data_IF_513397386343
#
_entry.id   IF_513397386343
#
_cell.length_a   1.000
_cell.length_b   1.000
_cell.length_c   1.000
_cell.angle_alpha   90.00
_cell.angle_beta   90.00
_cell.angle_gamma   90.00
#
_symmetry.space_group_name_H-M   'P 1'
#
loop_
_entity.id
_entity.type
_entity.pdbx_description
1 polymer ?
#
# COMPACT_ATOMS: atom_id res chain seq x y z
N UNK A 1 -24.79 98.65 10.60
CA UNK A 1 -23.16 98.61 10.60
C UNK A 1 -23.20 97.17 11.41
N UNK A 2 -21.90 96.27 10.56
CA UNK A 2 -21.64 95.20 10.91
C UNK A 2 -20.64 95.33 12.14
N UNK A 3 -20.88 94.40 13.51
CA UNK A 3 -19.81 94.73 14.41
C UNK A 3 -18.74 94.02 14.23
N UNK A 4 -17.44 93.95 13.80
CA UNK A 4 -16.49 92.97 13.62
C UNK A 4 -15.93 92.75 14.83
N UNK A 5 -16.10 91.82 15.70
CA UNK A 5 -15.40 91.65 17.03
C UNK A 5 -13.51 91.08 16.57
N UNK A 6 -13.61 92.14 16.70
CA UNK A 6 -11.74 91.79 16.38
C UNK A 6 -11.46 91.34 17.36
N UNK A 7 -11.02 90.05 17.82
CA UNK A 7 -10.10 89.27 19.08
C UNK A 7 -8.47 89.61 19.01
N UNK A 8 -8.10 89.73 20.38
CA UNK A 8 -6.82 90.24 20.35
C UNK A 8 -5.79 88.97 19.90
N UNK A 9 -4.94 89.18 18.71
CA UNK A 9 -4.01 88.23 18.20
C UNK A 9 -3.51 86.80 19.28
N UNK A 10 -3.55 87.64 20.37
CA UNK A 10 -3.14 86.59 21.60
C UNK A 10 -3.89 85.56 21.29
N UNK A 11 -5.08 85.98 21.92
CA UNK A 11 -6.03 84.96 22.51
C UNK A 11 -6.29 84.04 21.65
N UNK A 12 -6.26 84.69 20.45
CA UNK A 12 -6.37 83.61 18.99
C UNK A 12 -5.11 82.54 19.08
N UNK A 13 -4.18 82.99 19.49
CA UNK A 13 -2.96 82.30 19.49
C UNK A 13 -2.99 81.32 20.53
N UNK A 14 -3.42 81.72 21.68
CA UNK A 14 -3.79 80.72 22.81
C UNK A 14 -4.86 79.46 22.52
N UNK A 15 -5.93 80.02 21.82
CA UNK A 15 -6.66 79.13 21.22
C UNK A 15 -6.00 77.96 20.69
N UNK A 16 -5.60 78.50 19.76
CA UNK A 16 -5.42 77.10 18.14
C UNK A 16 -4.06 76.37 19.15
N UNK A 17 -3.30 77.04 20.20
CA UNK A 17 -1.86 76.36 20.68
C UNK A 17 -3.17 75.01 21.52
N UNK A 18 -3.76 75.55 22.38
CA UNK A 18 -4.34 74.58 23.21
C UNK A 18 -5.18 73.27 22.20
N UNK A 19 -5.57 73.53 21.42
CA UNK A 19 -6.06 72.87 20.19
C UNK A 19 -5.27 71.94 19.75
N UNK A 20 -3.78 72.30 19.47
CA UNK A 20 -2.77 71.38 19.21
C UNK A 20 -2.02 70.38 20.40
N UNK A 21 -2.17 71.25 21.40
CA UNK A 21 -2.15 70.64 22.81
C UNK A 21 -3.20 68.93 22.33
N UNK A 22 -3.90 69.60 22.92
CA UNK A 22 -5.20 68.20 22.61
C UNK A 22 -4.53 67.17 21.55
N UNK A 23 -4.13 68.10 20.14
CA UNK A 23 -4.18 67.04 19.13
C UNK A 23 -3.07 66.08 19.26
N UNK A 24 -2.37 66.12 19.73
CA UNK A 24 -1.09 65.91 20.01
C UNK A 24 -1.32 64.81 20.78
N UNK A 25 -1.95 65.08 22.17
CA UNK A 25 -2.76 63.97 23.35
C UNK A 25 -2.89 62.73 22.01
N UNK A 26 -4.04 63.09 21.12
CA UNK A 26 -5.05 61.96 20.76
C UNK A 26 -4.08 61.06 19.78
N UNK A 27 -3.13 62.28 18.82
CA UNK A 27 -2.44 61.27 17.91
C UNK A 27 -1.55 60.30 19.07
N UNK A 28 -0.64 60.97 19.98
CA UNK A 28 0.24 59.73 21.31
C UNK A 28 -0.99 58.42 21.26
N UNK A 29 -1.90 58.59 21.35
CA UNK A 29 -2.28 57.37 21.88
C UNK A 29 -2.82 56.97 20.39
N UNK A 30 -3.08 57.32 19.15
CA UNK A 30 -3.36 56.59 18.12
C UNK A 30 -2.06 55.92 18.04
N UNK A 31 -0.75 56.43 18.22
CA UNK A 31 0.35 55.80 18.27
C UNK A 31 0.59 54.68 18.92
N UNK A 32 0.28 54.59 20.20
CA UNK A 32 0.17 53.87 21.35
C UNK A 32 -0.28 52.62 20.32
N UNK A 33 -1.57 52.74 20.33
CA UNK A 33 -2.79 51.80 20.58
C UNK A 33 -1.99 50.83 18.78
N UNK A 34 -1.12 51.68 17.65
CA UNK A 34 -0.83 51.37 16.71
C UNK A 34 0.16 50.21 17.17
N UNK A 35 1.12 50.46 17.87
CA UNK A 35 2.14 49.69 18.44
C UNK A 35 1.98 48.30 18.98
N UNK A 36 0.70 48.57 19.95
CA UNK A 36 -0.09 47.41 20.57
C UNK A 36 -0.61 46.40 19.16
N UNK A 37 -1.16 46.84 18.22
CA UNK A 37 -1.65 46.10 17.06
C UNK A 37 -0.49 45.65 16.31
N UNK A 38 0.36 46.28 16.08
CA UNK A 38 1.74 45.59 15.20
C UNK A 38 2.24 44.16 16.19
N UNK A 39 2.50 44.35 17.55
CA UNK A 39 2.62 43.41 18.33
C UNK A 39 1.35 42.13 18.05
N UNK A 40 0.05 42.31 18.27
CA UNK A 40 -0.74 41.34 18.23
C UNK A 40 -0.77 40.41 16.65
N UNK A 41 -0.70 41.80 15.55
CA UNK A 41 -0.26 40.85 14.53
C UNK A 41 0.91 40.08 14.35
N UNK A 42 2.12 40.23 14.70
CA UNK A 42 3.30 39.69 14.71
C UNK A 42 2.67 38.54 15.36
N UNK A 43 2.26 38.54 16.45
CA UNK A 43 1.79 37.39 17.19
C UNK A 43 1.01 36.22 16.42
N UNK A 44 -0.14 36.65 16.15
CA UNK A 44 -0.95 35.83 15.24
C UNK A 44 -0.16 35.49 14.01
N UNK A 45 0.65 36.10 13.31
CA UNK A 45 1.38 35.12 12.47
C UNK A 45 2.60 34.10 12.63
N UNK A 46 2.99 34.67 13.93
CA UNK A 46 3.66 32.97 14.63
C UNK A 46 2.71 32.22 14.63
N UNK A 47 1.64 32.25 15.54
CA UNK A 47 0.85 30.81 15.87
C UNK A 47 0.67 30.21 14.67
N UNK A 48 -0.23 31.67 13.68
CA UNK A 48 -0.49 30.36 12.38
C UNK A 48 0.62 30.06 11.48
N UNK A 49 1.72 30.58 11.51
CA UNK A 49 3.07 29.23 11.11
C UNK A 49 3.30 28.53 12.13
N UNK A 50 3.27 28.43 13.10
CA UNK A 50 3.26 26.55 14.19
C UNK A 50 2.16 26.01 14.09
N UNK A 51 0.65 26.92 13.73
CA UNK A 51 0.05 25.54 13.79
C UNK A 51 0.34 25.28 12.12
N UNK A 52 0.09 25.93 11.44
CA UNK A 52 0.69 25.45 9.74
C UNK A 52 1.61 24.23 9.80
N UNK A 53 2.90 24.47 10.41
CA UNK A 53 4.26 23.51 10.52
C UNK A 53 3.71 21.97 11.10
N UNK A 54 2.69 22.13 12.18
CA UNK A 54 2.36 21.11 13.14
C UNK A 54 1.37 20.45 12.15
N UNK A 55 0.21 20.96 11.85
CA UNK A 55 -0.55 20.26 10.98
C UNK A 55 0.19 19.57 9.71
N UNK A 56 1.05 19.65 9.07
CA UNK A 56 2.07 19.56 7.44
C UNK A 56 2.96 18.11 8.72
N UNK A 57 3.09 18.18 9.83
CA UNK A 57 4.23 16.89 9.83
C UNK A 57 3.06 16.31 11.10
N UNK A 58 1.76 16.24 11.40
CA UNK A 58 0.59 15.23 11.74
C UNK A 58 0.11 14.63 10.16
N UNK A 59 -0.26 15.54 9.03
CA UNK A 59 -0.93 14.98 7.76
C UNK A 59 0.53 14.09 7.64
N UNK A 60 2.16 14.46 7.62
CA UNK A 60 2.74 13.44 6.42
C UNK A 60 3.26 12.19 7.76
N UNK A 61 2.43 12.22 8.94
CA UNK A 61 3.13 11.05 9.62
C UNK A 61 1.59 10.31 9.70
N UNK A 62 0.30 11.01 9.36
CA UNK A 62 -0.92 9.72 9.05
C UNK A 62 -1.00 9.25 7.56
N UNK A 63 -0.09 9.91 6.73
CA UNK A 63 -0.21 9.44 5.43
C UNK A 63 1.33 8.82 5.04
N UNK A 64 2.03 8.36 5.88
CA UNK A 64 3.22 7.79 6.15
C UNK A 64 2.73 6.69 6.21
N UNK A 65 2.07 6.65 7.50
CA UNK A 65 1.12 4.84 7.98
C UNK A 65 0.23 4.56 7.21
N UNK A 66 -0.47 5.50 6.44
CA UNK A 66 -1.16 4.79 5.36
C UNK A 66 -0.68 4.33 4.13
N UNK A 67 0.18 4.86 3.90
CA UNK A 67 1.22 4.24 3.03
C UNK A 67 1.75 2.42 3.03
N UNK A 68 2.42 2.57 4.47
CA UNK A 68 2.97 1.55 4.97
C UNK A 68 2.27 0.64 5.22
N UNK A 69 0.91 0.56 5.87
CA UNK A 69 -0.15 -0.17 5.71
C UNK A 69 -0.62 -0.48 4.25
N UNK A 70 -0.86 0.08 3.39
CA UNK A 70 -0.95 -0.34 2.40
C UNK A 70 0.17 -1.33 1.10
N UNK A 71 1.41 -0.36 1.74
CA UNK A 71 2.44 -1.96 1.51
C UNK A 71 2.55 -3.00 1.60
N UNK A 72 1.97 -2.93 2.94
CA UNK A 72 1.99 -4.80 3.75
C UNK A 72 0.85 -5.15 2.96
N UNK A 73 -0.10 -4.75 2.95
CA UNK A 73 -1.62 -5.32 2.77
C UNK A 73 -0.96 -5.95 1.27
N UNK A 74 -0.41 -5.23 0.15
CA UNK A 74 0.46 -5.16 -1.03
C UNK A 74 1.11 -7.04 -1.34
N UNK A 75 2.12 -6.65 0.02
CA UNK A 75 2.95 -7.59 0.32
C UNK A 75 2.45 -9.34 0.63
N UNK A 76 1.55 -8.70 1.21
CA UNK A 76 0.71 -10.31 1.65
C UNK A 76 -0.29 -10.65 1.02
N UNK A 77 -0.96 -9.83 0.00
CA UNK A 77 -1.50 -10.41 -1.02
C UNK A 77 -0.89 -11.18 -2.17
N UNK A 78 0.40 -10.72 -2.44
CA UNK A 78 1.59 -11.16 -3.51
C UNK A 78 1.75 -12.42 -2.79
N UNK A 79 2.02 -12.81 -1.61
CA UNK A 79 2.60 -13.45 -1.12
C UNK A 79 1.64 -14.59 -0.82
N UNK A 80 0.32 -14.26 -0.72
CA UNK A 80 -0.73 -15.37 -0.67
C UNK A 80 -0.76 -16.23 -2.34
N UNK A 81 -0.90 -14.91 -3.09
CA UNK A 81 -0.96 -15.31 -4.29
C UNK A 81 0.09 -16.48 -5.08
N UNK A 82 1.52 -16.45 -4.72
CA UNK A 82 2.24 -16.89 -4.70
C UNK A 82 2.54 -18.40 -4.02
N UNK A 83 2.21 -18.48 -2.99
CA UNK A 83 2.03 -19.85 -2.45
C UNK A 83 0.76 -20.82 -2.64
N UNK A 84 -0.17 -19.66 -2.90
CA UNK A 84 -1.32 -20.71 -3.68
C UNK A 84 -0.90 -21.43 -4.85
N UNK A 85 -0.11 -20.57 -5.98
CA UNK A 85 0.31 -21.33 -7.25
C UNK A 85 1.19 -22.05 -6.57
N UNK A 86 2.31 -22.16 -5.80
CA UNK A 86 3.39 -23.07 -5.70
C UNK A 86 2.66 -24.08 -5.37
N UNK A 87 1.97 -24.16 -4.12
CA UNK A 87 1.03 -25.61 -3.72
C UNK A 87 0.22 -26.30 -4.86
N UNK A 88 -0.25 -25.38 -5.77
CA UNK A 88 -0.90 -26.10 -7.01
C UNK A 88 0.01 -26.98 -8.06
N UNK A 89 1.35 -25.75 -8.41
CA UNK A 89 2.60 -26.69 -9.00
C UNK A 89 2.87 -27.87 -8.63
N UNK A 90 3.57 -27.81 -7.32
CA UNK A 90 4.03 -28.86 -6.39
C UNK A 90 2.88 -30.20 -6.42
N UNK A 91 1.95 -30.13 -6.51
CA UNK A 91 0.95 -31.32 -6.38
C UNK A 91 0.86 -31.62 -8.28
N UNK A 92 0.99 -30.87 -9.38
CA UNK A 92 0.65 -31.18 -10.28
C UNK A 92 2.29 -32.17 -10.65
N UNK A 93 3.33 -31.68 -9.82
CA UNK A 93 4.57 -32.54 -10.25
C UNK A 93 4.44 -33.47 -10.13
N UNK A 94 4.00 -33.65 -8.33
CA UNK A 94 3.65 -34.76 -7.85
C UNK A 94 2.89 -36.19 -8.89
N UNK A 95 2.13 -35.55 -8.82
CA UNK A 95 1.20 -36.35 -9.74
C UNK A 95 1.80 -36.79 -11.62
N UNK A 96 2.96 -36.14 -12.25
CA UNK A 96 3.27 -36.28 -13.22
C UNK A 96 4.48 -37.17 -12.73
N UNK A 97 5.02 -37.12 -11.83
CA UNK A 97 6.25 -38.11 -11.74
C UNK A 97 5.53 -39.33 -11.22
N UNK A 98 4.25 -39.78 -10.35
CA UNK A 98 4.03 -40.56 -10.16
C UNK A 98 4.04 -41.65 -11.85
N UNK A 99 2.99 -40.56 -12.78
CA UNK A 99 2.70 -41.00 -14.30
C UNK A 99 4.17 -41.49 -14.79
N UNK A 100 4.82 -40.86 -14.43
CA UNK A 100 6.43 -41.07 -15.22
C UNK A 100 7.14 -42.26 -14.92
N UNK A 101 7.02 -42.65 -13.65
CA UNK A 101 7.20 -43.90 -13.21
C UNK A 101 6.52 -44.96 -13.61
N UNK A 102 4.92 -45.05 -13.43
CA UNK A 102 4.20 -46.32 -14.00
C UNK A 102 4.65 -46.51 -15.61
N UNK A 103 4.44 -44.98 -15.91
CA UNK A 103 4.97 -45.14 -17.65
C UNK A 103 6.44 -46.13 -18.19
N UNK A 104 7.35 -45.34 -17.44
CA UNK A 104 8.28 -46.70 -17.50
C UNK A 104 8.77 -47.43 -16.92
N UNK A 105 7.47 -47.89 -15.95
CA UNK A 105 7.30 -49.33 -15.70
C UNK A 105 6.56 -50.63 -16.81
N UNK A 106 5.55 -49.51 -17.55
CA UNK A 106 4.69 -50.45 -18.03
C UNK A 106 5.57 -50.43 -19.42
N UNK A 107 6.29 -49.60 -19.75
CA UNK A 107 7.67 -49.70 -21.50
C UNK A 107 8.36 -51.00 -20.96
N UNK A 108 8.66 -51.04 -19.88
CA UNK A 108 10.16 -52.19 -19.16
C UNK A 108 8.80 -53.52 -19.26
N UNK A 109 7.88 -53.65 -18.79
CA UNK A 109 6.73 -54.84 -19.27
C UNK A 109 6.10 -55.19 -20.41
N UNK A 110 6.23 -54.14 -21.13
CA UNK A 110 6.28 -54.09 -22.69
C UNK A 110 7.27 -54.64 -23.29
N UNK A 111 8.41 -53.97 -23.41
CA UNK A 111 9.61 -54.49 -23.86
C UNK A 111 9.88 -56.23 -23.52
N UNK A 112 9.97 -56.47 -22.36
CA UNK A 112 9.81 -57.99 -21.80
C UNK A 112 8.59 -58.85 -22.56
N UNK A 113 7.53 -58.48 -22.51
CA UNK A 113 6.09 -59.06 -23.06
C UNK A 113 6.97 -59.34 -24.95
N UNK A 114 7.03 -58.47 -25.70
CA UNK A 114 7.70 -58.39 -27.12
C UNK A 114 8.96 -59.46 -27.19
N UNK A 115 9.88 -59.10 -26.34
CA UNK A 115 10.98 -60.03 -26.21
C UNK A 115 10.50 -61.71 -25.94
N UNK A 116 10.11 -62.07 -25.56
CA UNK A 116 9.29 -63.27 -25.15
C UNK A 116 8.44 -63.76 -26.16
N UNK A 117 7.35 -62.91 -26.61
CA UNK A 117 7.06 -62.91 -28.16
C UNK A 117 7.16 -63.48 -29.68
N UNK A 118 8.68 -63.27 -29.34
CA UNK A 118 9.54 -63.63 -30.45
C UNK A 118 10.24 -64.03 -30.42
N UNK A 119 10.08 -65.32 -28.81
CA UNK A 119 11.35 -66.37 -28.39
C UNK A 119 10.89 -67.63 -28.68
N UNK A 120 12.43 -68.75 -29.22
CA UNK A 120 11.96 -69.68 -29.33
C UNK A 120 12.00 -70.55 -28.62
N UNK A 121 12.14 -69.93 -27.50
CA UNK A 121 12.61 -70.75 -26.46
C UNK A 121 11.32 -70.86 -25.49
N UNK A 122 10.52 -72.31 -26.16
CA UNK A 122 9.32 -72.51 -25.36
C UNK A 122 9.12 -72.79 -24.22
N UNK A 123 10.53 -73.04 -23.21
CA UNK A 123 10.21 -73.49 -21.88
C UNK A 123 10.43 -72.34 -21.34
N UNK A 124 10.96 -71.37 -21.72
CA UNK A 124 11.38 -69.62 -20.52
C UNK A 124 10.14 -69.38 -20.97
N UNK A 125 9.22 -69.63 -22.08
CA UNK A 125 7.74 -68.65 -22.30
C UNK A 125 6.98 -69.17 -20.81
N UNK A 126 6.91 -70.44 -21.06
CA UNK A 126 5.57 -71.27 -20.33
C UNK A 126 6.34 -70.39 -18.61
N UNK A 127 7.52 -71.08 -18.22
CA UNK A 127 8.11 -70.17 -16.69
C UNK A 127 8.03 -68.99 -16.64
N UNK A 128 8.17 -67.80 -17.95
CA UNK A 128 7.65 -66.38 -17.53
C UNK A 128 5.98 -66.11 -17.79
N UNK A 129 5.55 -66.76 -18.24
CA UNK A 129 4.01 -66.10 -19.04
C UNK A 129 3.20 -65.66 -17.63
N UNK A 130 3.18 -67.33 -16.44
CA UNK A 130 2.23 -66.51 -14.91
C UNK A 130 2.67 -65.30 -14.74
N UNK A 131 3.88 -64.95 -14.47
CA UNK A 131 4.32 -63.51 -13.92
C UNK A 131 3.94 -62.34 -15.34
N UNK A 132 4.43 -62.28 -16.09
CA UNK A 132 3.71 -62.11 -17.58
C UNK A 132 2.55 -61.24 -17.55
N UNK A 133 1.56 -62.13 -17.26
CA UNK A 133 0.40 -62.17 -17.74
C UNK A 133 -0.64 -61.08 -16.35
N UNK A 134 -0.25 -61.45 -15.71
CA UNK A 134 -0.65 -60.17 -14.84
C UNK A 134 -0.91 -58.72 -15.13
N UNK A 135 -1.34 -57.45 -15.17
CA UNK A 135 -1.26 -55.90 -15.32
C UNK A 135 0.06 -55.53 -14.03
N UNK A 136 0.94 -54.86 -13.95
CA UNK A 136 1.55 -54.11 -13.15
C UNK A 136 0.37 -53.29 -12.40
N UNK A 137 0.40 -53.42 -10.95
CA UNK A 137 -0.37 -52.65 -9.85
C UNK A 137 -0.10 -50.85 -10.74
N UNK A 138 -1.67 -50.47 -11.26
CA UNK A 138 -1.68 -49.08 -11.95
C UNK A 138 -2.45 -48.27 -10.66
N UNK A 139 -2.60 -46.49 -10.82
CA UNK A 139 -3.21 -46.14 -10.10
C UNK A 139 -4.56 -45.65 -10.94
N UNK A 140 -5.87 -45.81 -10.48
CA UNK A 140 -6.81 -45.19 -11.44
C UNK A 140 -6.61 -43.47 -11.54
N UNK A 141 -6.54 -43.05 -12.65
CA UNK A 141 -6.07 -41.68 -13.03
C UNK A 141 -7.54 -40.40 -13.46
N UNK A 142 -8.50 -41.67 -13.88
CA UNK A 142 -9.73 -41.08 -14.76
C UNK A 142 -10.61 -39.83 -13.71
N UNK A 143 -10.23 -39.37 -12.41
CA UNK A 143 -10.50 -38.72 -11.24
C UNK A 143 -9.91 -37.68 -10.82
N UNK A 144 -8.35 -38.10 -11.22
CA UNK A 144 -7.51 -37.16 -10.62
C UNK A 144 -7.44 -35.84 -11.81
N UNK A 145 -7.66 -34.20 -10.66
CA UNK A 145 -6.99 -33.11 -11.42
C UNK A 145 -6.48 -32.58 -10.76
N UNK A 146 -5.56 -31.45 -11.26
CA UNK A 146 -5.29 -30.34 -10.24
C UNK A 146 -6.24 -29.17 -10.51
N UNK A 147 -6.59 -28.76 -9.27
CA UNK A 147 -7.72 -27.53 -9.74
C UNK A 147 -7.04 -26.38 -9.86
N UNK A 148 -7.28 -25.43 -10.48
CA UNK A 148 -6.80 -23.76 -10.94
C UNK A 148 -7.10 -23.46 -9.09
N UNK A 149 -5.62 -22.93 -8.60
CA UNK A 149 -5.84 -22.31 -7.65
C UNK A 149 -6.92 -21.40 -7.17
N UNK A 150 -7.59 -21.37 -6.24
CA UNK A 150 -9.23 -20.44 -6.29
C UNK A 150 -8.30 -19.01 -5.48
N UNK A 151 -8.23 -17.84 -6.02
CA UNK A 151 -8.12 -16.63 -5.67
C UNK A 151 -10.01 -16.20 -4.98
N UNK A 152 -10.81 -17.06 -4.60
CA UNK A 152 -12.05 -16.34 -3.83
C UNK A 152 -11.98 -15.67 -2.13
N UNK A 153 -11.85 -14.20 -2.09
CA UNK A 153 -11.05 -13.60 -0.87
C UNK A 153 -9.93 -13.10 -0.70
N UNK A 154 -9.31 -13.23 -1.87
CA UNK A 154 -8.01 -12.73 -1.58
C UNK A 154 -8.24 -10.53 -1.68
N UNK A 155 -9.01 -10.21 -1.72
CA UNK A 155 -9.28 -8.95 -2.09
C UNK A 155 -10.20 -8.50 -1.15
#
# INVERSE_FOLDING_TARGET
>A
HQTYNFVPLREACEGKKAELEKTEVEVQQMIQSRRLKIEEIKESVKISKYDAERLKAEGVYVFTRLKEYVERGLTKLIKEIEDNQKTTEKQAEGFIKDLEQEISELMKRSSEVKQLSCSEDHLHLLQSFSSLKAAPPTKDWTEVRVDPPSYEGTV
#
